data_IF_743948281555
#
_entry.id   IF_743948281555
#
_cell.length_a   1.000
_cell.length_b   1.000
_cell.length_c   1.000
_cell.angle_alpha   90.00
_cell.angle_beta   90.00
_cell.angle_gamma   90.00
#
_symmetry.space_group_name_H-M   'P 1'
#
loop_
_entity.id
_entity.type
_entity.pdbx_description
1 polymer ?
#
# COMPACT_ATOMS: atom_id res chain seq x y z
N UNK A 1 7.58 49.79 18.19
CA UNK A 1 6.48 49.52 18.43
C UNK A 1 5.76 50.04 17.38
N UNK A 2 5.40 48.55 16.92
CA UNK A 2 4.21 48.81 15.38
C UNK A 2 3.09 47.76 16.37
N UNK A 3 1.98 48.64 16.14
CA UNK A 3 0.64 48.17 16.74
C UNK A 3 -0.72 47.86 15.40
N UNK A 4 -0.74 46.35 15.62
CA UNK A 4 -1.44 45.85 14.45
C UNK A 4 -2.62 45.54 14.55
N UNK A 5 -3.89 45.55 13.49
CA UNK A 5 -4.93 44.74 13.81
C UNK A 5 -4.87 43.10 14.18
N UNK A 6 -5.92 42.34 15.05
CA UNK A 6 -5.46 40.93 14.98
C UNK A 6 -5.46 40.75 13.65
N UNK A 7 -6.34 41.13 12.72
CA UNK A 7 -6.37 40.37 11.25
C UNK A 7 -5.15 40.77 10.80
N UNK A 8 -4.34 41.74 10.69
CA UNK A 8 -3.16 42.22 10.01
C UNK A 8 -2.10 41.17 10.57
N UNK A 9 -1.94 41.33 12.12
CA UNK A 9 -1.25 40.38 12.53
C UNK A 9 -1.22 39.01 11.86
N UNK A 10 -2.60 38.10 12.32
CA UNK A 10 -2.81 37.20 11.71
C UNK A 10 -1.89 36.96 10.27
N UNK A 11 -1.96 37.80 9.25
CA UNK A 11 -2.16 37.39 7.57
C UNK A 11 -0.61 37.47 7.92
N UNK A 12 0.46 38.07 9.02
CA UNK A 12 1.75 38.79 8.53
C UNK A 12 2.61 37.09 8.99
N UNK A 13 1.85 36.42 9.69
CA UNK A 13 2.35 35.19 10.31
C UNK A 13 2.07 33.77 9.47
N UNK A 14 0.96 34.19 8.91
CA UNK A 14 0.39 33.29 8.05
C UNK A 14 -0.60 32.10 8.83
N UNK A 15 -0.84 33.09 10.10
CA UNK A 15 -2.18 32.17 11.18
C UNK A 15 -3.47 32.68 10.99
N UNK A 16 -4.00 31.54 11.46
CA UNK A 16 -5.65 32.12 11.40
C UNK A 16 -6.22 32.75 12.47
N UNK A 17 -6.84 34.05 12.48
CA UNK A 17 -7.78 34.60 13.20
C UNK A 17 -7.86 34.00 14.27
N UNK A 18 -8.39 32.77 14.55
CA UNK A 18 -9.03 32.12 15.75
C UNK A 18 -7.76 31.42 16.38
N UNK A 19 -6.63 31.40 15.80
CA UNK A 19 -5.18 31.77 16.55
C UNK A 19 -5.23 32.61 17.11
N UNK A 20 -5.07 34.08 16.59
CA UNK A 20 -4.72 35.05 17.17
C UNK A 20 -5.04 34.99 18.22
N UNK A 21 -7.05 34.85 18.35
CA UNK A 21 -7.91 35.06 19.28
C UNK A 21 -7.58 34.44 20.40
N UNK A 22 -6.83 32.82 20.73
CA UNK A 22 -6.62 32.02 20.97
C UNK A 22 -5.55 32.45 22.11
N UNK A 23 -4.42 32.93 21.39
CA UNK A 23 -3.27 33.59 22.30
C UNK A 23 -3.57 34.79 22.82
N UNK A 24 -4.83 35.61 22.52
CA UNK A 24 -5.13 36.52 23.78
C UNK A 24 -5.88 36.02 24.52
N UNK A 25 -6.37 34.87 24.26
CA UNK A 25 -7.32 34.23 25.59
C UNK A 25 -6.14 33.33 26.91
N UNK A 26 -5.11 33.19 26.30
CA UNK A 26 -3.79 32.54 26.95
C UNK A 26 -2.96 33.72 27.28
N UNK A 27 -3.49 35.18 27.55
CA UNK A 27 -2.86 35.96 28.08
C UNK A 27 -0.74 36.00 27.52
N UNK A 28 -0.70 34.98 26.55
CA UNK A 28 0.18 35.21 25.25
C UNK A 28 0.71 36.50 23.86
N UNK A 29 -0.69 37.50 24.00
CA UNK A 29 -0.53 38.42 23.01
C UNK A 29 -1.04 39.88 23.90
N UNK A 30 0.45 40.83 23.57
CA UNK A 30 -0.20 41.95 24.41
C UNK A 30 -0.95 43.17 23.74
N UNK A 31 -2.18 43.54 23.92
CA UNK A 31 -3.40 44.25 23.36
C UNK A 31 -2.68 45.72 24.57
N UNK A 32 -2.42 46.75 23.13
CA UNK A 32 -2.27 48.00 23.41
C UNK A 32 -3.92 48.49 24.23
N UNK A 33 -3.91 49.68 24.09
CA UNK A 33 -5.01 50.73 25.32
C UNK A 33 -6.47 50.37 23.26
N UNK A 34 -5.83 50.62 22.57
CA UNK A 34 -6.74 51.11 21.56
C UNK A 34 -7.51 49.58 20.85
N UNK A 35 -6.81 48.35 21.40
CA UNK A 35 -7.40 46.99 21.00
C UNK A 35 -6.17 46.16 19.80
N UNK A 36 -5.34 47.29 19.71
CA UNK A 36 -4.32 47.00 18.58
C UNK A 36 -3.54 45.97 19.61
N UNK A 37 -3.05 44.57 18.48
CA UNK A 37 -1.66 43.91 19.15
C UNK A 37 -0.43 44.92 19.41
N UNK A 38 0.15 44.79 20.53
CA UNK A 38 1.89 45.53 20.24
C UNK A 38 2.80 43.86 19.47
N UNK A 39 3.42 43.90 18.06
CA UNK A 39 3.62 42.94 17.17
C UNK A 39 5.38 42.96 18.41
N UNK A 40 5.81 43.94 18.78
CA UNK A 40 7.12 43.93 18.94
C UNK A 40 7.40 42.52 20.70
N UNK A 41 6.16 43.24 21.18
CA UNK A 41 5.97 42.73 22.94
C UNK A 41 5.41 41.42 22.56
N UNK A 42 4.29 41.31 21.44
CA UNK A 42 3.75 39.99 21.41
C UNK A 42 4.78 38.48 20.92
N UNK A 43 5.97 39.13 20.07
CA UNK A 43 6.81 38.33 19.95
C UNK A 43 7.93 37.61 20.89
N UNK A 44 7.84 39.09 21.65
CA UNK A 44 8.81 38.56 22.77
C UNK A 44 8.33 38.01 23.69
N UNK A 45 7.30 37.86 23.99
CA UNK A 45 6.64 36.35 24.64
C UNK A 45 6.37 35.26 24.48
N UNK A 46 6.17 35.31 22.93
CA UNK A 46 6.07 34.19 22.32
C UNK A 46 7.34 33.52 22.11
N UNK A 47 8.40 34.20 22.08
CA UNK A 47 9.99 33.35 21.91
C UNK A 47 10.01 32.95 23.37
N UNK A 48 9.69 34.20 24.35
CA UNK A 48 10.02 33.01 25.57
C UNK A 48 9.39 32.02 26.72
N UNK A 49 8.25 32.21 25.78
CA UNK A 49 6.69 31.16 25.95
C UNK A 49 6.82 29.93 24.94
N UNK A 50 7.65 29.98 24.50
CA UNK A 50 7.65 28.58 23.28
C UNK A 50 8.93 27.54 23.69
N UNK A 51 8.28 26.51 24.65
CA UNK A 51 9.09 25.32 24.39
C UNK A 51 9.79 24.61 23.82
N UNK A 52 11.14 24.22 23.40
CA UNK A 52 11.31 24.04 22.46
C UNK A 52 11.45 22.33 22.52
N UNK A 53 10.87 21.68 23.57
CA UNK A 53 10.49 19.82 23.47
C UNK A 53 9.14 19.88 22.39
N UNK A 54 8.27 20.94 21.99
CA UNK A 54 7.07 20.71 21.78
C UNK A 54 7.46 20.87 19.91
N UNK A 55 8.38 21.17 19.73
CA UNK A 55 8.82 21.48 18.08
C UNK A 55 8.67 20.32 16.87
N UNK A 56 8.92 19.16 17.75
CA UNK A 56 8.88 17.83 17.18
C UNK A 56 7.24 17.59 16.78
N UNK A 57 6.53 18.18 17.92
CA UNK A 57 4.90 17.89 17.56
C UNK A 57 3.86 18.80 16.52
N UNK A 58 4.56 19.89 16.76
CA UNK A 58 4.65 20.98 15.64
C UNK A 58 4.76 20.76 14.35
N UNK A 59 5.91 20.43 14.18
CA UNK A 59 6.40 19.82 12.71
C UNK A 59 5.64 18.55 12.20
N UNK A 60 4.84 17.85 13.04
CA UNK A 60 4.44 16.76 12.71
C UNK A 60 2.80 17.20 12.51
N UNK A 61 2.65 17.94 13.35
CA UNK A 61 1.07 18.38 13.02
C UNK A 61 0.96 19.44 11.52
N UNK A 62 2.16 20.04 10.96
CA UNK A 62 2.14 20.60 9.68
C UNK A 62 2.25 19.49 8.70
N UNK A 63 3.01 18.53 8.93
CA UNK A 63 3.46 17.69 7.90
C UNK A 63 1.90 16.75 7.34
N UNK A 64 1.04 16.61 8.41
CA UNK A 64 0.30 15.94 8.69
C UNK A 64 -0.92 16.90 7.93
N UNK A 65 -0.77 18.56 8.30
CA UNK A 65 -1.51 19.28 7.19
C UNK A 65 -1.17 19.64 5.84
N UNK A 66 -0.28 19.29 5.69
CA UNK A 66 0.26 18.89 4.06
C UNK A 66 0.08 17.81 3.40
N UNK A 67 -0.14 16.97 3.72
CA UNK A 67 -0.20 15.67 3.45
C UNK A 67 -2.09 15.54 3.21
N UNK A 68 -2.65 16.24 4.09
CA UNK A 68 -3.91 16.21 3.84
C UNK A 68 -4.70 17.67 2.79
N UNK A 69 -3.90 18.22 2.79
CA UNK A 69 -3.94 19.22 1.98
C UNK A 69 -3.77 18.43 0.34
N UNK A 70 -2.05 17.87 0.00
CA UNK A 70 -2.35 17.36 -1.29
C UNK A 70 -3.15 16.25 -1.40
N UNK A 71 -3.59 15.35 -0.47
CA UNK A 71 -4.56 14.16 -0.77
C UNK A 71 -6.19 14.77 -1.55
N UNK A 72 -6.12 15.99 -0.33
CA UNK A 72 -7.51 16.60 -1.35
C UNK A 72 -7.12 17.48 -2.49
N UNK A 73 -6.10 17.91 -2.86
CA UNK A 73 -5.96 18.16 -4.52
C UNK A 73 -5.87 17.09 -5.69
N UNK A 74 -5.43 16.18 -5.16
CA UNK A 74 -5.10 14.79 -5.80
C UNK A 74 -6.21 13.86 -6.07
N UNK A 75 -7.28 14.11 -5.50
CA UNK A 75 -8.51 13.45 -5.86
C UNK A 75 -10.41 14.83 -5.19
N UNK A 76 -10.03 14.95 -5.79
CA UNK A 76 -11.38 15.90 -5.97
C UNK A 76 -12.65 15.03 -6.36
N UNK A 77 -13.14 14.20 -5.77
CA UNK A 77 -14.42 13.66 -5.09
C UNK A 77 -14.74 12.61 -4.46
N UNK A 78 -13.97 11.75 -3.73
CA UNK A 78 -14.34 10.95 -3.25
C UNK A 78 -14.45 11.67 -1.02
N UNK A 79 -15.90 11.84 -1.13
CA UNK A 79 -16.06 11.97 0.11
C UNK A 79 -16.13 10.19 0.59
N UNK A 80 -14.70 10.41 1.17
CA UNK A 80 -14.61 8.85 1.95
C UNK A 80 -14.81 9.26 3.67
N UNK A 81 -15.83 8.19 4.08
CA UNK A 81 -16.05 8.86 5.38
C UNK A 81 -14.36 8.49 6.29
N UNK A 82 -14.76 10.47 6.86
CA UNK A 82 -13.18 10.30 7.52
C UNK A 82 -13.28 8.91 8.90
N UNK A 83 -12.36 8.35 8.49
CA UNK A 83 -11.53 7.61 9.42
C UNK A 83 -11.34 8.01 10.57
N UNK A 84 -12.01 8.74 11.29
CA UNK A 84 -11.62 9.50 12.81
C UNK A 84 -10.42 8.62 13.74
N UNK A 85 -9.50 8.90 13.38
CA UNK A 85 -8.39 8.60 14.07
C UNK A 85 -9.18 8.86 15.41
N UNK A 86 -9.44 8.12 16.53
CA UNK A 86 -10.02 8.31 17.77
C UNK A 86 -9.46 9.40 18.19
N UNK A 87 -9.96 10.52 18.93
CA UNK A 87 -9.16 11.54 19.45
C UNK A 87 -8.21 10.93 20.61
N UNK A 88 -7.27 11.03 20.75
CA UNK A 88 -6.34 10.70 21.90
C UNK A 88 -6.61 11.97 22.51
N UNK A 89 -7.53 11.01 23.23
CA UNK A 89 -7.76 10.83 25.19
C UNK A 89 -6.75 11.31 25.72
N UNK A 90 -6.05 12.02 26.57
CA UNK A 90 -4.92 11.96 27.16
C UNK A 90 -5.11 11.30 28.69
N UNK A 91 -5.09 10.07 28.10
CA UNK A 91 -4.91 8.61 29.30
C UNK A 91 -5.01 7.23 28.73
N UNK A 92 -3.39 7.25 28.41
CA UNK A 92 -3.77 5.73 27.65
C UNK A 92 -2.29 5.46 26.98
N UNK A 93 -1.26 5.49 27.71
CA UNK A 93 0.08 5.00 27.29
C UNK A 93 0.11 3.29 26.97
N UNK A 94 -0.61 2.60 27.49
CA UNK A 94 -1.27 1.35 26.99
C UNK A 94 -1.47 1.11 26.05
N UNK A 95 -2.77 1.97 25.66
CA UNK A 95 -3.41 1.51 24.12
C UNK A 95 -2.31 2.54 22.90
N UNK A 96 -1.66 3.43 23.34
CA UNK A 96 -0.69 3.66 22.15
C UNK A 96 0.54 2.58 21.76
N UNK A 97 0.73 2.04 23.28
CA UNK A 97 2.00 0.75 23.10
C UNK A 97 1.15 0.04 22.39
N UNK A 98 0.49 -0.42 22.23
CA UNK A 98 -0.45 -1.59 21.77
C UNK A 98 -0.88 -1.50 20.42
N UNK A 99 -1.33 -0.45 19.90
CA UNK A 99 -1.01 -0.36 18.88
C UNK A 99 0.25 0.11 17.84
N UNK A 100 0.70 0.54 18.62
CA UNK A 100 2.42 0.65 17.80
C UNK A 100 2.99 -0.69 18.36
N UNK A 101 2.68 -1.70 18.80
CA UNK A 101 3.13 -2.66 18.83
C UNK A 101 2.58 -3.66 17.96
N UNK A 102 1.50 -3.80 17.70
CA UNK A 102 0.30 -4.43 16.47
C UNK A 102 1.11 -3.91 15.42
N UNK A 103 1.25 -2.39 14.94
CA UNK A 103 2.01 -2.21 13.60
C UNK A 103 3.25 -2.86 13.46
N UNK A 104 4.07 -2.91 14.36
CA UNK A 104 5.31 -3.08 13.99
C UNK A 104 5.45 -4.91 13.99
N UNK A 105 4.58 -5.90 14.64
CA UNK A 105 3.99 -6.76 14.39
C UNK A 105 3.77 -7.40 13.04
N UNK A 106 2.75 -6.53 12.14
CA UNK A 106 2.35 -6.81 11.09
C UNK A 106 3.40 -6.01 9.94
N UNK A 107 4.06 -4.91 10.06
CA UNK A 107 5.66 -4.43 9.36
C UNK A 107 6.48 -5.82 9.87
N UNK A 108 6.88 -6.63 10.50
CA UNK A 108 7.68 -7.86 10.77
C UNK A 108 7.27 -8.65 9.64
N UNK A 109 6.03 -9.26 10.33
CA UNK A 109 5.51 -10.19 9.21
C UNK A 109 5.57 -10.02 7.72
N UNK A 110 5.38 -8.54 7.22
CA UNK A 110 5.24 -7.88 5.83
C UNK A 110 6.74 -8.55 5.47
N UNK A 111 7.80 -8.12 6.03
CA UNK A 111 9.37 -7.96 6.00
C UNK A 111 9.77 -9.42 5.96
N UNK A 112 9.37 -10.63 6.66
CA UNK A 112 9.42 -11.50 6.23
C UNK A 112 8.70 -12.72 5.08
N UNK A 113 7.48 -11.95 4.34
CA UNK A 113 7.31 -12.61 3.37
C UNK A 113 7.97 -12.16 2.34
N UNK A 114 8.25 -10.64 2.42
CA UNK A 114 8.93 -10.18 1.29
C UNK A 114 10.63 -10.92 1.87
N UNK A 115 11.43 -10.98 2.34
CA UNK A 115 12.23 -12.24 2.36
C UNK A 115 12.40 -13.37 2.14
N UNK A 116 10.80 -14.41 2.36
CA UNK A 116 10.77 -15.35 1.74
C UNK A 116 10.42 -15.18 -0.04
N UNK A 117 9.96 -14.07 -0.18
CA UNK A 117 9.66 -14.15 -1.50
C UNK A 117 11.18 -13.77 -2.33
N UNK A 118 12.06 -12.85 -2.05
CA UNK A 118 13.24 -12.81 -2.47
C UNK A 118 14.34 -14.54 -2.38
N UNK A 119 13.59 -15.01 -0.99
CA UNK A 119 14.77 -16.39 -1.17
C UNK A 119 14.26 -17.36 -2.13
N UNK A 120 13.04 -16.62 -2.63
CA UNK A 120 12.05 -18.10 -3.66
C UNK A 120 11.17 -19.25 -3.63
N UNK A 121 11.07 -19.19 -1.92
CA UNK A 121 10.38 -19.89 -0.97
C UNK A 121 8.80 -19.45 -1.14
N UNK A 122 8.70 -18.16 -1.44
CA UNK A 122 6.78 -17.71 -1.58
C UNK A 122 6.68 -16.90 -3.42
N UNK A 123 5.69 -17.65 -3.52
CA UNK A 123 4.84 -17.42 -5.03
C UNK A 123 4.10 -16.97 -5.35
N UNK A 124 3.38 -16.15 -5.80
CA UNK A 124 1.89 -15.57 -6.34
C UNK A 124 1.21 -17.24 -6.22
N UNK A 125 0.59 -17.25 -5.09
CA UNK A 125 -0.79 -18.36 -5.58
C UNK A 125 -1.46 -18.48 -6.97
N UNK A 126 -2.06 -17.46 -7.21
CA UNK A 126 -2.78 -16.53 -8.04
C UNK A 126 -1.64 -17.23 -9.89
N UNK A 127 -0.72 -16.74 -9.57
CA UNK A 127 0.19 -16.79 -11.02
C UNK A 127 0.19 -18.50 -11.35
N UNK A 128 0.76 -19.00 -10.53
CA UNK A 128 0.84 -20.69 -10.32
C UNK A 128 -0.66 -21.36 -10.44
N UNK A 129 -2.01 -20.71 -9.67
CA UNK A 129 -2.92 -21.52 -10.20
C UNK A 129 -3.43 -21.19 -11.55
N UNK A 130 -2.96 -20.27 -12.39
CA UNK A 130 -3.13 -19.85 -13.49
C UNK A 130 -2.56 -20.09 -14.22
N UNK A 131 -1.27 -21.02 -14.45
CA UNK A 131 -0.56 -21.61 -15.22
C UNK A 131 -0.04 -22.67 -14.92
N UNK A 132 -1.13 -23.60 -13.84
CA UNK A 132 -1.12 -24.74 -13.58
C UNK A 132 -2.25 -25.43 -14.87
N UNK A 133 -3.42 -24.16 -14.63
CA UNK A 133 -4.94 -24.32 -15.17
C UNK A 133 -4.32 -24.04 -16.71
N UNK A 134 -3.75 -23.43 -17.18
CA UNK A 134 -3.29 -23.38 -18.48
C UNK A 134 -2.54 -24.56 -19.31
N UNK A 135 -1.56 -25.24 -18.23
CA UNK A 135 -1.01 -26.50 -18.73
C UNK A 135 -1.57 -27.82 -18.98
N UNK A 136 -2.84 -27.51 -17.57
CA UNK A 136 -3.73 -28.88 -17.83
C UNK A 136 -4.97 -28.53 -19.26
N UNK A 137 -5.17 -27.57 -19.65
CA UNK A 137 -6.06 -27.34 -20.71
C UNK A 137 -5.08 -27.40 -21.77
N UNK A 138 -3.67 -26.75 -22.08
CA UNK A 138 -2.73 -27.47 -23.02
C UNK A 138 -2.93 -28.74 -23.28
N UNK A 139 -2.39 -29.18 -22.39
CA UNK A 139 -2.26 -31.35 -22.24
C UNK A 139 -3.50 -31.88 -23.13
N UNK A 140 -4.94 -31.32 -22.49
CA UNK A 140 -6.04 -32.08 -22.78
C UNK A 140 -6.39 -31.24 -24.36
N UNK A 141 -6.10 -30.65 -24.76
CA UNK A 141 -6.48 -30.13 -26.24
C UNK A 141 -5.56 -30.46 -26.55
N UNK A 142 -4.12 -30.98 -26.58
CA UNK A 142 -2.88 -31.47 -27.46
C UNK A 142 -3.69 -33.36 -27.54
N UNK A 143 -3.87 -33.64 -26.25
CA UNK A 143 -4.30 -35.17 -25.97
C UNK A 143 -5.63 -35.06 -27.43
N UNK A 144 -6.42 -34.65 -27.51
CA UNK A 144 -7.69 -34.54 -28.04
C UNK A 144 -7.39 -34.15 -29.65
N UNK A 145 -6.52 -34.07 -29.77
CA UNK A 145 -5.59 -33.05 -31.37
C UNK A 145 -5.21 -34.29 -31.76
N UNK A 146 -4.81 -35.41 -31.25
CA UNK A 146 -4.29 -36.76 -31.42
C UNK A 146 -5.47 -37.59 -32.13
N UNK A 147 -6.52 -37.58 -31.82
CA UNK A 147 -7.59 -38.21 -32.09
C UNK A 147 -8.12 -38.75 -33.52
N UNK A 148 -8.16 -37.38 -34.51
CA UNK A 148 -8.05 -37.85 -35.99
C UNK A 148 -6.61 -38.57 -36.81
N UNK A 149 -5.72 -37.89 -36.14
CA UNK A 149 -4.16 -38.50 -36.74
C UNK A 149 -4.32 -40.05 -36.58
N UNK A 150 -4.51 -40.16 -35.07
CA UNK A 150 -4.06 -42.08 -34.41
C UNK A 150 -5.67 -42.44 -35.19
N UNK A 151 -6.94 -42.32 -35.67
CA UNK A 151 -7.98 -42.89 -36.48
C UNK A 151 -7.32 -43.29 -38.07
N UNK A 152 -6.85 -41.97 -38.70
CA UNK A 152 -6.09 -42.43 -39.96
C UNK A 152 -4.87 -43.32 -40.10
N UNK A 153 -4.11 -43.20 -38.39
CA UNK A 153 -3.47 -44.77 -38.27
C UNK A 153 -3.52 -46.11 -38.17
N UNK A 154 -4.92 -45.79 -37.72
CA UNK A 154 -5.16 -47.40 -37.05
C UNK A 154 -6.25 -47.96 -38.17
N UNK A 155 -6.72 -47.38 -39.48
CA UNK A 155 -7.04 -47.91 -40.51
C UNK A 155 -6.31 -48.70 -40.81
N UNK A 156 -6.69 -50.16 -41.23
CA UNK A 156 -6.10 -51.21 -41.74
C UNK A 156 -5.32 -52.13 -40.92
N UNK A 157 -5.08 -51.49 -39.04
CA UNK A 157 -4.25 -52.42 -38.40
C UNK A 157 -5.53 -53.79 -37.94
N UNK A 158 -4.86 -54.65 -37.91
CA UNK A 158 -5.54 -55.58 -37.66
C UNK A 158 -5.04 -56.42 -36.36
N UNK A 159 -3.53 -56.44 -35.85
CA UNK A 159 -3.19 -56.88 -35.01
C UNK A 159 -2.92 -56.05 -33.24
N UNK A 160 -3.75 -56.56 -32.46
CA UNK A 160 -4.00 -55.33 -30.97
C UNK A 160 -3.00 -55.29 -30.59
N UNK A 161 -1.72 -56.29 -30.82
CA UNK A 161 -0.27 -56.03 -30.13
C UNK A 161 0.16 -54.53 -30.65
N UNK A 162 0.05 -54.15 -32.10
CA UNK A 162 0.47 -53.36 -33.43
C UNK A 162 -0.35 -51.92 -32.50
N UNK A 163 -1.31 -52.43 -32.65
CA UNK A 163 -2.49 -50.83 -32.19
C UNK A 163 -2.00 -50.32 -31.07
N UNK A 164 -1.97 -51.13 -30.22
CA UNK A 164 -1.46 -50.86 -28.12
C UNK A 164 -0.43 -50.18 -28.59
N UNK A 165 0.47 -50.86 -29.28
CA UNK A 165 2.10 -50.30 -29.39
C UNK A 165 1.91 -48.69 -30.17
N UNK A 166 1.23 -48.74 -30.89
CA UNK A 166 1.26 -47.47 -31.70
C UNK A 166 0.38 -46.24 -31.05
N UNK A 167 -0.29 -46.56 -30.30
CA UNK A 167 -1.03 -45.51 -29.65
C UNK A 167 -0.02 -45.21 -28.04
N UNK A 168 0.28 -46.44 -27.55
CA UNK A 168 1.45 -46.18 -26.54
C UNK A 168 2.59 -44.98 -27.05
N UNK A 169 2.73 -45.60 -28.21
CA UNK A 169 4.27 -44.44 -28.52
C UNK A 169 3.83 -43.14 -28.59
N UNK A 170 2.81 -42.84 -29.59
CA UNK A 170 1.70 -41.47 -29.56
C UNK A 170 1.52 -41.01 -27.99
N UNK A 171 0.84 -41.61 -27.80
CA UNK A 171 0.90 -40.80 -26.06
C UNK A 171 1.55 -40.26 -25.21
N UNK A 172 2.97 -41.12 -25.38
CA UNK A 172 4.08 -41.29 -24.80
C UNK A 172 4.57 -39.62 -25.24
N UNK A 173 4.81 -39.68 -26.64
CA UNK A 173 5.31 -38.65 -27.64
C UNK A 173 4.79 -37.35 -27.26
N UNK A 174 3.32 -36.89 -27.16
CA UNK A 174 2.37 -35.76 -26.71
C UNK A 174 2.54 -35.68 -25.13
N UNK A 175 3.00 -37.05 -23.87
CA UNK A 175 3.05 -36.65 -22.74
C UNK A 175 4.42 -35.80 -22.65
N UNK A 176 5.76 -36.09 -23.27
CA UNK A 176 6.67 -35.68 -23.03
C UNK A 176 7.04 -34.46 -23.55
N UNK A 177 6.37 -34.06 -25.18
CA UNK A 177 6.44 -32.66 -25.42
C UNK A 177 5.35 -31.58 -24.65
N UNK A 178 4.56 -31.94 -24.17
CA UNK A 178 3.87 -31.05 -22.81
C UNK A 178 4.24 -30.82 -21.51
N UNK A 179 5.15 -31.66 -21.01
CA UNK A 179 5.99 -31.83 -19.85
C UNK A 179 7.08 -30.53 -20.02
N UNK A 180 7.65 -30.57 -21.55
CA UNK A 180 8.48 -29.86 -21.97
C UNK A 180 8.21 -28.26 -21.58
N UNK A 181 7.14 -28.35 -22.89
CA UNK A 181 6.42 -26.96 -23.13
C UNK A 181 5.81 -26.24 -21.71
N UNK A 182 5.60 -26.89 -20.38
CA UNK A 182 4.65 -27.03 -19.29
C UNK A 182 5.30 -26.12 -18.15
N UNK A 183 6.52 -27.01 -18.23
CA UNK A 183 7.57 -26.79 -17.04
C UNK A 183 8.25 -25.42 -17.77
N UNK A 184 8.81 -25.25 -18.88
CA UNK A 184 8.73 -23.74 -19.53
C UNK A 184 8.04 -22.62 -18.88
N UNK A 185 6.94 -22.91 -19.29
CA UNK A 185 5.61 -22.17 -18.88
C UNK A 185 5.43 -21.91 -17.36
N UNK A 186 5.41 -22.88 -16.32
CA UNK A 186 5.48 -22.89 -14.96
C UNK A 186 6.71 -21.85 -14.46
N UNK A 187 8.10 -22.08 -15.18
CA UNK A 187 9.00 -21.74 -14.23
C UNK A 187 8.97 -20.15 -14.94
N UNK A 188 8.14 -19.32 -16.03
CA UNK A 188 8.26 -18.15 -16.53
C UNK A 188 7.08 -17.67 -15.63
N UNK A 189 6.36 -18.48 -15.15
CA UNK A 189 5.17 -17.59 -14.06
C UNK A 189 5.74 -17.51 -13.04
N UNK A 190 6.66 -18.57 -12.60
CA UNK A 190 7.16 -18.54 -10.65
C UNK A 190 8.09 -17.15 -10.71
N UNK A 191 8.97 -16.83 -12.00
CA UNK A 191 10.28 -16.23 -11.96
C UNK A 191 9.18 -14.22 -12.34
N UNK A 192 7.82 -14.35 -12.83
CA UNK A 192 7.72 -13.15 -13.23
C UNK A 192 6.07 -12.91 -11.67
N UNK A 193 6.09 -13.16 -11.09
CA UNK A 193 5.72 -13.17 -9.84
C UNK A 193 6.56 -12.48 -8.75
#
# INVERSE_FOLDING_TARGET
MTYLTKSEFAARHGWSKSYVSKLAKQERLVLAADGKVDVEATEGLLAESTDPSKAAVAARHEENRIERDVRIHLQPGVETPAVQQPDLVPGGGHNFQRSKAHREFYLAQLAEAEFHKVQGNLVERKSVEDAAFAAGRMLRDQFFGLAPQLAAELVGKNDPWDIEKHLATAFRRVFTEVEKMSSADLDRAIKQS
#
